data_IF_456746901943
#
_entry.id   IF_456746901943
#
_cell.length_a   1.000
_cell.length_b   1.000
_cell.length_c   1.000
_cell.angle_alpha   90.00
_cell.angle_beta   90.00
_cell.angle_gamma   90.00
#
_symmetry.space_group_name_H-M   'P 1'
#
loop_
_entity.id
_entity.type
_entity.pdbx_description
1 polymer ?
#
# COMPACT_ATOMS: atom_id res chain seq x y z
N UNK A 1 2.58 20.13 16.28
CA UNK A 1 1.68 20.78 17.09
C UNK A 1 0.22 19.42 16.92
N UNK A 2 -0.07 19.39 15.54
CA UNK A 2 -1.48 18.56 15.02
C UNK A 2 -1.35 16.98 15.97
N UNK A 3 -0.05 15.72 15.78
CA UNK A 3 0.15 15.21 16.23
C UNK A 3 0.09 14.71 17.36
N UNK A 4 0.13 15.98 18.26
CA UNK A 4 0.41 15.98 19.50
C UNK A 4 -0.97 16.48 20.49
N UNK A 5 -2.01 17.21 19.90
CA UNK A 5 -2.90 17.64 19.86
C UNK A 5 -4.54 16.10 19.70
N UNK A 6 -3.86 15.31 18.66
CA UNK A 6 -4.78 14.39 18.57
C UNK A 6 -4.45 13.03 18.99
N UNK A 7 -3.76 12.71 20.28
CA UNK A 7 -3.40 12.19 21.29
C UNK A 7 -4.20 12.56 22.51
N UNK A 8 -4.56 13.66 22.95
CA UNK A 8 -5.44 14.62 23.77
C UNK A 8 -6.54 13.81 23.37
N UNK A 9 -6.98 12.72 24.37
CA UNK A 9 -8.46 12.56 25.08
C UNK A 9 -9.34 12.62 24.12
N UNK A 10 -9.97 13.24 24.23
CA UNK A 10 -11.56 13.26 23.09
C UNK A 10 -11.59 13.60 21.61
N UNK A 11 -10.07 14.55 21.64
CA UNK A 11 -10.22 15.00 20.09
C UNK A 11 -9.73 13.70 19.60
N UNK A 12 -8.75 12.67 20.16
CA UNK A 12 -8.42 11.46 19.69
C UNK A 12 -8.85 10.18 19.12
N UNK A 13 -10.54 10.53 19.61
CA UNK A 13 -11.78 9.84 19.04
C UNK A 13 -12.61 10.65 18.24
N UNK A 14 -12.54 11.45 17.62
CA UNK A 14 -12.98 11.98 16.68
C UNK A 14 -13.18 11.33 15.56
N UNK A 15 -13.73 11.05 14.53
CA UNK A 15 -13.92 9.75 13.18
C UNK A 15 -14.17 11.07 12.17
N UNK A 16 -13.63 11.18 11.30
CA UNK A 16 -13.45 11.39 9.69
C UNK A 16 -13.90 10.37 8.77
N UNK A 17 -14.51 10.58 7.48
CA UNK A 17 -15.00 9.23 6.58
C UNK A 17 -13.40 9.45 6.36
N UNK A 18 -13.28 8.17 5.76
CA UNK A 18 -12.09 7.88 4.87
C UNK A 18 -12.12 7.97 3.72
N UNK A 19 -12.83 8.59 2.85
CA UNK A 19 -12.95 9.14 2.00
C UNK A 19 -12.44 10.83 1.77
N UNK A 20 -12.45 11.11 2.96
CA UNK A 20 -11.55 12.86 3.31
C UNK A 20 -10.28 12.83 3.58
N UNK A 21 -9.52 11.75 3.84
CA UNK A 21 -8.34 11.57 4.07
C UNK A 21 -7.43 10.60 2.89
N UNK A 22 -8.25 9.79 2.06
CA UNK A 22 -7.78 8.80 0.92
C UNK A 22 -8.55 9.03 -0.34
N UNK A 23 -7.95 9.06 -1.32
CA UNK A 23 -8.67 9.22 -3.02
C UNK A 23 -8.88 8.06 -3.11
N UNK A 24 -9.80 7.00 -2.85
CA UNK A 24 -10.63 6.52 -3.12
C UNK A 24 -10.96 6.57 -4.35
N UNK A 25 -11.04 7.32 -5.45
CA UNK A 25 -10.91 7.25 -6.89
C UNK A 25 -9.85 6.91 -7.53
N UNK A 26 -9.18 6.82 -6.91
CA UNK A 26 -7.58 6.45 -7.13
C UNK A 26 -6.98 5.30 -7.16
N UNK A 27 -7.93 4.06 -6.76
CA UNK A 27 -7.42 2.90 -6.22
C UNK A 27 -7.46 1.84 -7.44
N UNK A 28 -8.34 2.59 -8.95
CA UNK A 28 -7.83 1.57 -10.52
C UNK A 28 -8.24 3.00 -11.45
N UNK A 29 -7.71 2.48 -12.23
CA UNK A 29 -7.58 2.87 -13.56
C UNK A 29 -9.43 2.91 -13.99
N UNK A 30 -9.83 1.40 -13.96
CA UNK A 30 -11.28 1.08 -14.35
C UNK A 30 -12.49 2.21 -13.46
N UNK A 31 -12.72 3.17 -13.80
CA UNK A 31 -13.92 4.29 -13.47
C UNK A 31 -14.63 3.37 -12.64
N UNK A 32 -15.39 2.23 -12.90
CA UNK A 32 -16.81 1.58 -12.45
C UNK A 32 -15.76 0.69 -11.22
N UNK A 33 -14.81 0.11 -11.28
CA UNK A 33 -14.05 -0.16 -9.98
C UNK A 33 -13.76 1.11 -9.01
N UNK A 34 -13.55 2.00 -9.42
CA UNK A 34 -13.31 3.06 -8.18
C UNK A 34 -14.53 3.48 -7.60
N UNK A 35 -15.70 3.94 -9.10
CA UNK A 35 -16.82 4.22 -8.14
C UNK A 35 -17.07 3.14 -7.29
N UNK A 36 -16.83 1.78 -7.15
CA UNK A 36 -17.42 0.60 -6.35
C UNK A 36 -16.61 1.36 -5.31
N UNK A 37 -15.59 1.36 -5.02
CA UNK A 37 -14.06 1.49 -3.87
C UNK A 37 -14.90 2.83 -2.93
N UNK A 38 -15.51 3.80 -4.15
CA UNK A 38 -16.19 5.25 -3.37
C UNK A 38 -17.37 4.91 -2.46
N UNK A 39 -18.21 3.60 -2.92
CA UNK A 39 -19.33 3.93 -2.63
C UNK A 39 -19.42 2.09 -1.33
N UNK A 40 -17.89 1.60 -1.21
CA UNK A 40 -18.56 0.50 -0.43
C UNK A 40 -18.26 1.22 0.99
N UNK A 41 -19.28 0.97 2.02
CA UNK A 41 -19.64 1.32 3.37
C UNK A 41 -18.75 0.65 3.74
N UNK A 42 -18.17 -0.29 3.85
CA UNK A 42 -16.87 -1.08 4.73
C UNK A 42 -15.61 -0.36 4.39
N UNK A 43 -15.56 -0.02 3.21
CA UNK A 43 -14.10 0.63 2.85
C UNK A 43 -14.25 2.51 2.83
N UNK A 44 -14.63 3.36 2.09
CA UNK A 44 -14.65 4.41 1.41
C UNK A 44 -15.64 5.07 2.28
N UNK A 45 -16.81 4.07 2.90
CA UNK A 45 -18.29 4.74 3.76
C UNK A 45 -17.69 4.77 5.18
N UNK A 46 -16.60 3.97 5.42
CA UNK A 46 -16.04 3.68 7.22
C UNK A 46 -15.73 5.42 7.36
N UNK A 47 -14.94 5.15 8.62
CA UNK A 47 -14.58 6.24 9.51
C UNK A 47 -13.02 5.99 10.40
N UNK A 48 -11.97 6.47 10.30
CA UNK A 48 -10.81 6.78 10.89
C UNK A 48 -10.67 7.53 12.01
N UNK A 49 -10.64 7.15 13.22
CA UNK A 49 -9.92 8.34 14.09
C UNK A 49 -8.86 9.28 14.26
N UNK A 50 -9.17 10.35 14.63
CA UNK A 50 -8.00 11.24 14.43
C UNK A 50 -6.64 10.26 15.69
N UNK A 51 -6.43 10.10 16.50
CA UNK A 51 -5.84 9.07 17.10
C UNK A 51 -4.81 7.75 16.19
N UNK A 52 -5.73 7.58 15.62
CA UNK A 52 -5.25 6.42 14.39
C UNK A 52 -4.38 7.43 13.60
N UNK A 53 -5.00 8.30 12.59
CA UNK A 53 -4.30 9.06 12.17
C UNK A 53 -2.90 9.50 12.48
N UNK A 54 -2.98 10.34 13.59
CA UNK A 54 -1.91 10.80 14.20
C UNK A 54 -0.26 9.80 14.97
N UNK A 55 -0.99 8.09 15.29
CA UNK A 55 0.00 7.59 15.17
C UNK A 55 0.18 7.00 14.09
N UNK A 56 0.15 7.10 12.92
CA UNK A 56 -0.28 6.28 11.49
C UNK A 56 1.45 7.38 11.03
N UNK A 57 0.91 8.58 11.16
CA UNK A 57 1.92 10.16 10.70
C UNK A 57 3.32 9.94 11.98
N UNK A 58 3.07 9.43 12.83
CA UNK A 58 4.51 9.07 13.86
C UNK A 58 4.87 8.04 14.17
N UNK A 59 4.60 6.82 13.56
CA UNK A 59 4.63 5.69 13.62
C UNK A 59 6.48 5.36 12.76
N UNK A 60 7.41 4.88 14.06
CA UNK A 60 8.20 4.83 13.57
C UNK A 60 8.79 3.59 13.38
N UNK A 61 9.24 3.02 12.05
CA UNK A 61 9.61 2.15 11.35
C UNK A 61 11.06 1.88 11.02
N UNK A 62 11.77 0.99 11.72
CA UNK A 62 12.94 0.17 11.68
C UNK A 62 13.59 0.83 10.09
N UNK A 63 14.90 1.10 10.25
CA UNK A 63 15.60 1.61 8.90
C UNK A 63 15.29 0.45 8.21
N UNK A 64 15.35 0.63 6.43
CA UNK A 64 15.22 -0.31 5.98
C UNK A 64 16.56 -1.40 5.59
N UNK A 65 17.74 -0.55 5.72
CA UNK A 65 19.49 -0.79 5.67
C UNK A 65 19.06 -2.05 6.93
N UNK A 66 18.27 -2.26 8.13
CA UNK A 66 18.64 -3.15 8.83
C UNK A 66 17.88 -4.63 8.89
N UNK A 67 16.83 -4.34 7.95
CA UNK A 67 16.49 -6.09 7.51
C UNK A 67 17.54 -6.53 6.22
N UNK A 68 18.05 -8.02 6.75
CA UNK A 68 18.44 -8.43 6.81
C UNK A 68 18.15 -9.54 5.65
N UNK A 69 16.89 -10.32 6.55
CA UNK A 69 16.61 -11.82 6.03
C UNK A 69 15.52 -11.26 5.85
N UNK A 70 14.54 -12.15 5.62
CA UNK A 70 14.77 -13.28 4.23
C UNK A 70 14.42 -12.45 2.90
N UNK A 71 14.62 -12.71 1.79
CA UNK A 71 14.19 -12.51 0.45
C UNK A 71 13.35 -11.42 -0.07
N UNK A 72 13.16 -10.05 -0.19
CA UNK A 72 12.19 -9.79 -0.61
C UNK A 72 11.91 -9.43 -1.80
N UNK A 73 10.41 -10.02 -2.03
CA UNK A 73 9.83 -9.61 -3.64
C UNK A 73 8.72 -8.43 -3.30
N UNK A 74 9.38 -6.72 -3.94
CA UNK A 74 7.81 -5.96 -4.33
C UNK A 74 7.88 -6.08 -5.65
N UNK A 75 6.21 -6.19 -5.56
CA UNK A 75 5.53 -6.51 -6.88
C UNK A 75 4.33 -4.81 -6.87
N UNK A 76 5.07 -4.11 -7.68
CA UNK A 76 4.19 -2.95 -7.39
C UNK A 76 3.32 -2.20 -8.36
N UNK A 77 2.04 -1.82 -8.58
CA UNK A 77 1.85 -1.22 -9.99
C UNK A 77 2.13 0.20 -10.77
N UNK A 78 2.84 -0.01 -12.35
CA UNK A 78 3.37 1.14 -12.41
C UNK A 78 2.40 2.18 -12.34
N UNK A 79 1.05 2.19 -12.76
CA UNK A 79 0.23 3.27 -13.00
C UNK A 79 -0.60 3.67 -11.77
N UNK A 80 0.80 3.34 -10.50
CA UNK A 80 -0.32 3.91 -9.05
C UNK A 80 -0.56 5.49 -9.00
N UNK A 81 -1.68 5.75 -9.18
CA UNK A 81 -1.63 7.64 -8.76
C UNK A 81 -2.10 7.52 -7.23
N UNK A 82 -2.38 6.31 -6.54
CA UNK A 82 -2.50 6.66 -5.29
C UNK A 82 -1.06 6.76 -4.28
N UNK A 83 -0.30 6.11 -4.55
CA UNK A 83 0.94 5.55 -3.66
C UNK A 83 2.28 5.47 -4.90
N UNK A 84 2.93 6.54 -5.54
CA UNK A 84 3.64 6.55 -6.54
C UNK A 84 4.89 5.40 -6.38
N UNK A 85 4.97 4.66 -7.80
CA UNK A 85 5.47 3.53 -7.32
C UNK A 85 7.49 3.66 -6.82
N UNK A 86 7.80 5.02 -7.01
CA UNK A 86 8.96 5.43 -6.93
C UNK A 86 9.45 5.82 -5.34
N UNK A 87 8.40 5.76 -4.69
CA UNK A 87 8.02 5.68 -3.11
C UNK A 87 8.37 4.69 -2.31
N UNK A 88 7.79 3.06 -3.69
CA UNK A 88 8.08 2.04 -2.77
C UNK A 88 9.20 1.30 -3.34
N UNK A 89 10.15 2.08 -4.50
CA UNK A 89 11.00 1.24 -5.05
C UNK A 89 12.61 1.82 -4.32
N UNK A 90 12.22 3.40 -3.78
CA UNK A 90 13.26 3.82 -3.29
C UNK A 90 13.65 3.13 -1.99
N UNK A 91 12.47 2.88 -1.36
CA UNK A 91 12.48 2.07 0.24
C UNK A 91 13.07 1.16 0.00
N UNK A 92 12.73 -0.16 -0.97
CA UNK A 92 13.07 -1.70 -1.32
C UNK A 92 14.61 -1.54 -1.40
N UNK A 93 15.08 -0.11 -2.36
CA UNK A 93 16.59 -0.49 -2.83
C UNK A 93 17.45 0.02 -1.51
N UNK A 94 17.24 0.34 -0.25
CA UNK A 94 17.78 0.33 0.85
C UNK A 94 17.92 -0.49 1.62
N UNK A 95 16.68 -1.83 1.51
CA UNK A 95 16.79 -2.99 2.28
C UNK A 95 18.01 -3.66 2.25
N UNK A 96 18.64 -4.13 2.92
CA UNK A 96 19.97 -4.96 2.93
C UNK A 96 19.89 -6.18 2.63
N UNK A 97 18.84 -6.63 2.98
CA UNK A 97 18.71 -8.16 2.07
C UNK A 97 18.50 -8.21 0.34
N UNK A 98 18.55 -9.21 0.10
CA UNK A 98 18.11 -9.45 -1.64
C UNK A 98 16.81 -8.34 -1.68
N UNK A 99 16.39 -7.91 -2.21
CA UNK A 99 14.78 -7.11 -2.83
C UNK A 99 15.17 -7.33 -4.43
N UNK A 100 14.28 -7.90 -4.96
CA UNK A 100 14.13 -7.74 -6.19
C UNK A 100 12.41 -7.08 -6.61
N UNK A 101 12.69 -6.20 -7.76
CA UNK A 101 11.25 -5.55 -7.91
C UNK A 101 11.35 -5.25 -9.05
N UNK A 102 9.50 -5.80 -9.28
CA UNK A 102 8.72 -5.81 -10.50
C UNK A 102 7.18 -4.90 -10.44
N UNK A 103 7.19 -3.86 -11.74
CA UNK A 103 6.27 -2.97 -11.81
C UNK A 103 4.98 -3.64 -12.26
N UNK A 104 4.18 -3.51 -11.92
CA UNK A 104 3.07 -3.79 -12.84
C UNK A 104 2.83 -3.57 -14.39
N UNK A 105 2.70 -3.54 -15.72
CA UNK A 105 2.32 -3.17 -16.65
C UNK A 105 0.58 -2.63 -16.62
N UNK A 106 0.25 -1.23 -16.63
CA UNK A 106 -1.17 -0.83 -16.45
C UNK A 106 -2.14 -1.05 -15.75
N UNK A 107 -1.92 -1.31 -14.49
CA UNK A 107 -2.81 -1.73 -13.52
C UNK A 107 -2.44 -0.31 -12.44
N UNK A 108 -3.81 0.19 -11.52
CA UNK A 108 -3.59 1.07 -10.72
C UNK A 108 -3.62 0.73 -9.26
N UNK A 109 -3.97 1.22 -8.41
CA UNK A 109 -3.05 1.05 -7.23
C UNK A 109 -3.99 -0.30 -6.41
N UNK A 110 -5.33 -1.24 -7.27
CA UNK A 110 -5.77 -2.79 -6.74
C UNK A 110 -4.98 -3.16 -8.69
N UNK A 111 -4.06 -3.86 -8.25
CA UNK A 111 -3.29 -4.87 -9.66
C UNK A 111 -4.09 -5.79 -9.89
N UNK A 112 -5.71 -4.95 -10.54
CA UNK A 112 -6.66 -6.47 -11.05
C UNK A 112 -6.83 -6.34 -12.47
N UNK A 113 -6.32 -5.20 -13.13
CA UNK A 113 -6.05 -4.48 -14.33
C UNK A 113 -5.61 -5.71 -15.30
N UNK A 114 -5.49 -6.08 -16.73
CA UNK A 114 -4.70 -6.66 -17.27
C UNK A 114 -3.69 -5.56 -18.04
N UNK A 115 -2.58 -5.61 -18.16
CA UNK A 115 -1.76 -7.13 -18.22
C UNK A 115 -1.59 -7.28 -16.82
N UNK A 116 -1.14 -6.81 -15.62
CA UNK A 116 -0.47 -6.14 -14.60
C UNK A 116 -1.18 -7.40 -13.70
N UNK A 117 -2.58 -8.08 -13.78
CA UNK A 117 -2.92 -8.82 -12.66
C UNK A 117 -2.43 -10.21 -13.23
N UNK A 118 -2.08 -10.49 -14.30
CA UNK A 118 -1.40 -11.37 -14.95
C UNK A 118 -0.11 -11.92 -14.88
N UNK A 119 0.75 -10.62 -14.67
CA UNK A 119 2.09 -10.25 -14.66
C UNK A 119 2.28 -10.61 -12.63
N UNK A 120 1.58 -10.40 -11.95
CA UNK A 120 1.30 -10.25 -10.68
C UNK A 120 1.15 -12.30 -10.26
N UNK A 121 0.47 -12.75 -10.86
CA UNK A 121 0.45 -14.45 -10.60
C UNK A 121 1.79 -14.62 -11.26
N UNK A 122 2.06 -14.44 -12.21
CA UNK A 122 3.56 -15.16 -13.10
C UNK A 122 4.17 -15.00 -12.06
N UNK A 123 4.67 -13.96 -11.30
CA UNK A 123 5.62 -13.08 -10.17
C UNK A 123 5.26 -14.23 -8.96
N UNK A 124 4.46 -13.85 -8.47
CA UNK A 124 3.66 -14.96 -7.27
C UNK A 124 4.25 -16.88 -7.53
N UNK A 125 4.18 -16.97 -8.68
CA UNK A 125 3.93 -18.58 -8.87
C UNK A 125 5.28 -19.04 -8.99
N UNK A 126 6.06 -18.09 -9.11
CA UNK A 126 7.80 -17.82 -9.64
C UNK A 126 8.45 -17.96 -8.13
N UNK A 127 7.91 -17.15 -7.30
CA UNK A 127 8.34 -17.36 -6.08
C UNK A 127 8.13 -18.39 -5.18
N UNK A 128 7.02 -19.08 -5.23
CA UNK A 128 6.14 -20.14 -4.81
C UNK A 128 7.33 -21.08 -5.13
N UNK A 129 7.35 -21.40 -6.43
CA UNK A 129 8.71 -22.40 -7.04
C UNK A 129 9.99 -22.30 -6.64
N UNK A 130 10.52 -21.01 -6.43
CA UNK A 130 11.88 -20.80 -5.82
C UNK A 130 11.74 -21.20 -3.98
N UNK A 131 10.83 -21.11 -3.25
CA UNK A 131 10.34 -21.84 -2.27
C UNK A 131 10.46 -23.56 -1.89
N UNK A 132 9.44 -23.79 -2.73
CA UNK A 132 9.45 -25.46 -3.01
C UNK A 132 10.53 -25.91 -2.95
N UNK A 133 11.33 -25.18 -4.59
CA UNK A 133 12.49 -25.90 -5.10
C UNK A 133 13.92 -25.70 -3.89
N UNK A 134 13.84 -25.22 -2.90
CA UNK A 134 15.30 -25.20 -1.69
C UNK A 134 14.74 -25.99 -0.90
N UNK A 135 14.00 -26.95 -0.71
CA UNK A 135 13.71 -27.97 0.31
C UNK A 135 14.24 -29.01 0.05
#
# INVERSE_FOLDING_TARGET
LMPVLARVGVLARMRFPIRWVAPMSAMSRDPELSWACVDDRLGAGSSVSLGFLADLMTHEVPPPEEYRAPRVLLVHPAADSWTPPEVSVRFAGRIAARADIHLLTGCGHFPVEQPGVDELAAHLRALAADLIGTT
#
